data_IF_780955849126
#
_entry.id   IF_780955849126
#
_cell.length_a   1.000
_cell.length_b   1.000
_cell.length_c   1.000
_cell.angle_alpha   90.00
_cell.angle_beta   90.00
_cell.angle_gamma   90.00
#
_symmetry.space_group_name_H-M   'P 1'
#
loop_
_entity.id
_entity.type
_entity.pdbx_description
1 polymer ?
#
# COMPACT_ATOMS: atom_id res chain seq x y z
N UNK A 1 -11.65 6.34 13.71
CA UNK A 1 -11.76 5.39 12.29
C UNK A 1 -12.04 5.97 11.21
N UNK A 2 -11.15 6.24 10.32
CA UNK A 2 -11.57 6.94 9.11
C UNK A 2 -11.13 6.05 7.86
N UNK A 3 -12.16 5.92 7.16
CA UNK A 3 -12.24 5.52 5.89
C UNK A 3 -12.14 6.13 4.49
N UNK A 4 -10.96 5.86 3.63
CA UNK A 4 -10.66 6.48 2.53
C UNK A 4 -11.11 5.33 1.37
N UNK A 5 -12.18 5.67 0.73
CA UNK A 5 -12.70 5.02 -0.72
C UNK A 5 -12.15 5.40 -1.80
N UNK A 6 -11.48 4.78 -2.71
CA UNK A 6 -11.01 5.49 -4.01
C UNK A 6 -11.17 4.08 -5.30
N UNK A 7 -11.78 4.65 -5.64
CA UNK A 7 -12.41 3.84 -7.52
C UNK A 7 -10.83 3.66 -8.34
N UNK A 8 -11.32 2.78 -8.64
CA UNK A 8 -10.23 2.18 -10.03
C UNK A 8 -10.85 2.78 -11.00
N UNK A 9 -9.68 3.86 -12.47
CA UNK A 9 -8.20 3.39 -12.03
C UNK A 9 -7.57 4.52 -11.06
N UNK A 10 -8.15 5.40 -10.72
CA UNK A 10 -7.41 6.38 -10.02
C UNK A 10 -6.77 6.25 -8.49
N UNK A 11 -6.16 5.54 -8.48
CA UNK A 11 -5.98 4.65 -7.46
C UNK A 11 -4.25 4.31 -7.77
N UNK A 12 -3.29 3.75 -6.71
CA UNK A 12 -1.94 3.06 -6.65
C UNK A 12 -1.84 2.21 -7.36
N UNK A 13 -2.55 1.18 -7.01
CA UNK A 13 -2.40 0.09 -7.70
C UNK A 13 -3.38 -0.23 -9.24
N UNK A 14 -4.65 0.36 -9.29
CA UNK A 14 -5.52 0.91 -10.37
C UNK A 14 -6.57 -0.15 -10.47
N UNK A 15 -6.44 -0.73 -9.28
CA UNK A 15 -8.05 -1.49 -8.41
C UNK A 15 -8.90 -0.81 -7.84
N UNK A 16 -9.54 -0.89 -7.40
CA UNK A 16 -10.48 -0.40 -6.06
C UNK A 16 -9.99 -0.38 -4.75
N UNK A 17 -9.07 0.39 -4.16
CA UNK A 17 -9.16 0.49 -2.98
C UNK A 17 -9.87 1.12 -1.81
N UNK A 18 -9.45 0.64 -0.17
CA UNK A 18 -10.01 1.26 0.61
C UNK A 18 -9.13 1.32 1.82
N UNK A 19 -8.77 2.54 2.46
CA UNK A 19 -7.82 2.54 3.16
C UNK A 19 -8.39 3.00 4.84
N UNK A 20 -8.10 1.97 5.31
CA UNK A 20 -8.70 2.15 7.04
C UNK A 20 -7.90 2.81 7.77
N UNK A 21 -7.74 3.92 8.33
CA UNK A 21 -7.05 4.85 9.00
C UNK A 21 -7.36 4.74 10.69
N UNK A 22 -6.37 4.06 11.28
CA UNK A 22 -7.07 4.18 12.79
C UNK A 22 -6.23 5.10 13.89
N UNK A 23 -6.58 4.72 14.94
CA UNK A 23 -5.69 5.69 15.84
C UNK A 23 -4.25 4.79 15.90
N UNK A 24 -3.06 5.34 16.36
CA UNK A 24 -1.83 4.48 16.08
C UNK A 24 -1.89 3.62 17.17
N UNK A 25 -2.48 2.71 17.86
CA UNK A 25 -2.64 1.53 18.56
C UNK A 25 -2.20 0.27 17.93
N UNK A 26 -1.29 -0.37 18.38
CA UNK A 26 -1.31 -1.51 17.84
C UNK A 26 -1.77 -3.14 17.65
N UNK A 27 -2.40 -2.91 18.99
CA UNK A 27 -3.65 -3.77 18.89
C UNK A 27 -4.80 -3.57 18.14
N UNK A 28 -5.05 -2.19 18.18
CA UNK A 28 -6.23 -1.88 16.94
C UNK A 28 -6.24 -2.21 15.65
N UNK A 29 -5.06 -1.82 15.19
CA UNK A 29 -4.77 -2.03 13.90
C UNK A 29 -4.28 -3.59 13.05
N UNK A 30 -3.94 -4.44 14.45
CA UNK A 30 -3.94 -6.21 14.38
C UNK A 30 -5.28 -6.32 14.15
N UNK A 31 -6.16 -5.87 15.06
CA UNK A 31 -8.03 -6.56 15.10
C UNK A 31 -8.05 -6.15 13.92
N UNK A 32 -8.22 -5.05 13.38
CA UNK A 32 -8.28 -4.71 11.84
C UNK A 32 -8.03 -5.43 11.06
N UNK A 33 -6.60 -5.65 10.74
CA UNK A 33 -6.15 -6.64 9.78
C UNK A 33 -6.24 -7.81 10.09
N UNK A 34 -6.93 -9.09 11.26
CA UNK A 34 -7.46 -10.08 11.40
C UNK A 34 -9.36 -10.05 11.05
N UNK A 35 -10.24 -8.44 11.28
CA UNK A 35 -10.73 -8.92 10.72
C UNK A 35 -10.98 -8.96 9.14
N UNK A 36 -10.16 -7.94 8.34
CA UNK A 36 -10.21 -7.86 7.22
C UNK A 36 -9.54 -9.65 6.55
N UNK A 37 -9.22 -10.36 6.87
CA UNK A 37 -8.20 -11.34 6.33
C UNK A 37 -10.02 -12.35 6.83
N UNK A 38 -9.97 -12.64 8.12
CA UNK A 38 -11.50 -13.28 8.54
C UNK A 38 -12.83 -13.13 7.30
N UNK A 39 -13.14 -11.60 6.51
CA UNK A 39 -14.01 -11.21 5.64
C UNK A 39 -13.57 -11.60 4.32
N UNK A 40 -12.15 -12.40 4.31
CA UNK A 40 -11.79 -13.10 3.29
C UNK A 40 -10.62 -12.72 2.38
N UNK A 41 -10.17 -11.56 2.96
CA UNK A 41 -8.68 -10.62 2.63
C UNK A 41 -7.65 -11.60 2.90
N UNK A 42 -6.97 -11.06 1.22
CA UNK A 42 -5.57 -12.47 1.99
C UNK A 42 -4.16 -11.32 2.25
N UNK A 43 -3.58 -11.88 2.91
CA UNK A 43 -2.26 -11.23 3.65
C UNK A 43 -1.37 -10.93 2.35
N UNK A 44 -1.06 -9.89 2.04
CA UNK A 44 -0.13 -9.33 1.15
C UNK A 44 1.26 -9.69 0.93
N UNK A 45 1.34 -9.81 -0.08
CA UNK A 45 3.36 -10.52 0.18
C UNK A 45 3.90 -8.68 -0.42
N UNK A 46 5.65 -9.37 0.17
CA UNK A 46 6.51 -8.09 0.18
C UNK A 46 6.41 -7.54 -1.28
N UNK A 47 6.08 -6.27 -0.89
CA UNK A 47 6.22 -5.08 -2.71
C UNK A 47 4.64 -5.26 -3.13
N UNK A 48 3.83 -6.24 -2.77
CA UNK A 48 2.49 -7.16 -3.75
C UNK A 48 2.00 -5.27 -4.42
N UNK A 49 1.73 -4.24 -3.83
CA UNK A 49 1.10 -3.45 -3.85
C UNK A 49 1.55 -3.12 -5.38
N UNK A 50 3.05 -2.11 -4.97
CA UNK A 50 4.04 -1.76 -6.04
C UNK A 50 3.99 -2.67 -7.05
N UNK A 51 3.69 -3.77 -7.20
CA UNK A 51 3.79 -4.88 -7.91
C UNK A 51 2.65 -4.76 -8.75
N UNK A 52 1.54 -4.45 -8.13
CA UNK A 52 0.27 -4.67 -9.32
C UNK A 52 0.16 -3.36 -9.69
N UNK A 53 0.61 -2.30 -8.99
CA UNK A 53 0.69 -0.86 -9.67
C UNK A 53 1.41 -0.86 -11.04
N UNK A 54 2.56 -1.44 -10.67
CA UNK A 54 3.51 -2.06 -12.57
C UNK A 54 3.07 -2.58 -13.08
N UNK A 55 1.99 -4.33 -12.64
CA UNK A 55 1.30 -4.91 -13.59
C UNK A 55 0.02 -4.29 -14.40
N UNK A 56 -0.14 -3.24 -13.58
CA UNK A 56 -1.57 -2.78 -14.24
C UNK A 56 -1.19 -1.02 -15.25
N UNK A 57 0.46 -1.38 -14.91
CA UNK A 57 0.75 0.21 -15.65
C UNK A 57 1.15 1.31 -15.46
N UNK A 58 0.67 1.87 -13.74
CA UNK A 58 0.21 3.12 -13.53
C UNK A 58 2.05 3.78 -12.90
N UNK A 59 2.87 2.60 -12.47
CA UNK A 59 4.57 2.88 -12.67
C UNK A 59 4.92 2.04 -13.58
N UNK A 60 5.99 2.46 -13.82
CA UNK A 60 7.32 1.47 -14.77
C UNK A 60 8.30 0.91 -13.66
N UNK A 61 9.10 -0.07 -14.62
CA UNK A 61 9.93 -0.85 -13.83
C UNK A 61 10.80 -0.15 -12.83
N UNK A 62 11.71 0.97 -13.07
CA UNK A 62 12.23 1.98 -13.04
C UNK A 62 11.91 2.69 -11.43
N UNK A 63 10.55 3.47 -11.97
CA UNK A 63 9.68 4.17 -10.63
C UNK A 63 9.43 3.35 -9.62
N UNK A 64 9.03 1.89 -9.94
CA UNK A 64 8.99 0.80 -8.93
C UNK A 64 10.04 0.63 -7.98
N UNK A 65 10.95 0.53 -8.53
CA UNK A 65 12.15 0.23 -7.99
C UNK A 65 13.12 1.60 -7.29
N UNK A 66 12.26 2.83 -7.52
CA UNK A 66 13.08 4.34 -7.04
C UNK A 66 11.77 4.11 -5.96
N UNK A 67 10.72 3.58 -5.38
CA UNK A 67 9.47 3.57 -4.48
C UNK A 67 10.33 2.84 -3.44
N UNK A 68 11.13 2.02 -3.55
CA UNK A 68 11.66 1.03 -2.55
C UNK A 68 13.10 1.68 -2.37
N UNK A 69 13.66 2.21 -3.16
CA UNK A 69 14.92 3.36 -2.77
C UNK A 69 14.91 4.22 -1.89
N UNK A 70 13.56 4.98 -2.19
CA UNK A 70 12.77 6.28 -1.04
C UNK A 70 12.58 5.52 0.20
N UNK A 71 11.87 4.34 0.42
CA UNK A 71 11.52 3.71 1.07
C UNK A 71 12.98 3.35 2.67
N UNK A 72 14.32 3.23 1.68
CA UNK A 72 14.97 2.68 2.62
C UNK A 72 16.15 3.90 2.62
N UNK A 73 16.08 5.00 1.82
CA UNK A 73 17.29 5.91 2.04
C UNK A 73 17.08 6.11 3.92
N UNK A 74 18.18 6.57 4.15
CA UNK A 74 18.61 7.02 5.55
C UNK A 74 19.08 7.99 5.49
N UNK A 75 18.82 9.09 4.58
CA UNK A 75 19.69 10.83 4.66
C UNK A 75 19.06 11.38 3.21
N UNK A 76 18.76 12.85 3.62
CA UNK A 76 18.01 13.29 2.47
C UNK A 76 18.91 13.46 1.00
N UNK A 77 20.09 13.44 0.85
CA UNK A 77 21.03 13.42 -0.17
C UNK A 77 20.89 11.91 -0.84
N UNK A 78 19.83 10.65 -0.15
CA UNK A 78 19.08 9.61 -1.31
C UNK A 78 17.83 10.47 -1.55
N UNK A 79 16.74 11.25 -1.64
CA UNK A 79 16.04 11.52 -1.97
C UNK A 79 15.85 12.41 -3.23
N UNK A 80 17.22 12.90 -3.41
CA UNK A 80 17.47 13.46 -4.87
C UNK A 80 17.88 12.88 -6.13
#
# INVERSE_FOLDING_TARGET
VMIGAMKSPKTFTREDIIEINTHGGIAVTNEILQLAIREGARLAEPGEFTKRAFLNGRVDLTQAEAVMDIIRAKTDKAMN
#
